data_IF_100429289971
#
_entry.id   IF_100429289971
#
_cell.length_a   1.000
_cell.length_b   1.000
_cell.length_c   1.000
_cell.angle_alpha   90.00
_cell.angle_beta   90.00
_cell.angle_gamma   90.00
#
_symmetry.space_group_name_H-M   'P 1'
#
loop_
_entity.id
_entity.type
_entity.pdbx_description
1 polymer ?
#
# COMPACT_ATOMS: atom_id res chain seq x y z
N UNK A 1 1.37 -12.41 21.54
CA UNK A 1 0.18 -11.98 21.20
C UNK A 1 0.63 -11.14 19.75
N UNK A 2 -0.59 -11.35 18.93
CA UNK A 2 -0.81 -10.67 17.95
C UNK A 2 -0.30 -9.11 17.53
N UNK A 3 0.54 -8.79 16.76
CA UNK A 3 1.08 -7.60 16.51
C UNK A 3 -0.14 -7.09 15.49
N UNK A 4 -0.34 -5.54 15.73
CA UNK A 4 -1.35 -5.09 15.13
C UNK A 4 -0.71 -3.96 14.05
N UNK A 5 -1.48 -4.37 12.72
CA UNK A 5 -1.20 -3.26 11.89
C UNK A 5 -2.18 -3.09 11.03
N UNK A 6 -2.43 -1.52 10.59
CA UNK A 6 -3.27 -1.18 9.47
C UNK A 6 -3.10 -1.02 8.88
N UNK A 7 -3.76 -1.58 7.55
CA UNK A 7 -3.81 -1.52 5.80
C UNK A 7 -4.29 -0.07 5.39
N UNK A 8 -3.83 1.13 4.59
CA UNK A 8 -4.67 1.55 4.27
C UNK A 8 -4.45 1.78 2.54
N UNK A 9 -5.54 1.82 1.80
CA UNK A 9 -5.75 1.81 0.50
C UNK A 9 -6.19 2.99 0.12
N UNK A 10 -5.27 3.73 -0.70
CA UNK A 10 -5.27 5.10 -0.87
C UNK A 10 -5.62 5.35 -2.15
N UNK A 11 -6.91 6.16 -2.50
CA UNK A 11 -7.54 6.63 -4.03
C UNK A 11 -6.60 7.59 -4.57
N UNK A 12 -7.46 8.49 -5.52
CA UNK A 12 -7.03 9.39 -6.39
C UNK A 12 -6.21 10.42 -5.36
N UNK A 13 -5.23 10.73 -5.93
CA UNK A 13 -4.64 11.71 -4.72
C UNK A 13 -4.01 11.80 -3.63
N UNK A 14 -4.15 10.13 -3.27
CA UNK A 14 -3.15 9.91 -2.16
C UNK A 14 -1.66 8.77 -2.60
N UNK A 15 -0.82 8.86 -2.50
CA UNK A 15 0.02 8.31 -2.94
C UNK A 15 1.54 7.83 -1.94
N UNK A 16 1.34 8.78 -1.03
CA UNK A 16 2.18 8.37 0.27
C UNK A 16 1.40 9.16 1.79
N UNK A 17 2.00 8.35 2.53
CA UNK A 17 1.61 8.66 4.02
C UNK A 17 2.77 9.41 4.70
N UNK A 18 2.77 10.51 4.62
CA UNK A 18 3.42 11.55 5.49
C UNK A 18 3.54 11.20 7.30
N UNK A 19 5.42 11.18 7.96
CA UNK A 19 5.20 10.58 9.11
C UNK A 19 5.03 9.55 9.46
N UNK A 20 5.59 8.75 8.45
CA UNK A 20 5.76 7.32 8.98
C UNK A 20 7.08 7.20 9.20
N UNK A 21 7.45 6.66 10.64
CA UNK A 21 8.90 6.08 10.99
C UNK A 21 9.59 4.78 10.03
N UNK A 22 10.68 4.70 9.83
CA UNK A 22 11.14 3.61 8.86
C UNK A 22 10.57 3.58 7.87
N UNK A 23 10.17 4.50 6.89
CA UNK A 23 8.99 4.00 5.75
C UNK A 23 10.17 3.93 4.74
N UNK A 24 9.61 2.34 4.03
CA UNK A 24 10.27 1.89 3.38
C UNK A 24 9.53 1.12 1.96
N UNK A 25 9.73 1.74 0.98
CA UNK A 25 8.63 0.46 -0.10
C UNK A 25 9.32 -0.73 -0.37
N UNK A 26 8.41 -2.07 0.00
CA UNK A 26 8.20 -3.56 0.13
C UNK A 26 7.82 -3.98 -1.58
N UNK A 27 8.28 -4.95 -1.99
CA UNK A 27 7.71 -5.33 -2.96
C UNK A 27 7.21 -6.94 -3.13
N UNK A 28 5.99 -7.01 -3.46
CA UNK A 28 5.07 -8.52 -2.88
C UNK A 28 5.06 -9.06 -3.53
N UNK A 29 5.10 -10.61 -3.97
CA UNK A 29 4.60 -11.50 -4.72
C UNK A 29 3.23 -12.06 -4.04
N UNK A 30 2.53 -11.67 -4.74
CA UNK A 30 0.90 -12.88 -4.58
C UNK A 30 0.42 -14.11 -6.06
N UNK A 31 -0.27 -14.95 -5.61
CA UNK A 31 -0.68 -15.62 -6.55
C UNK A 31 -1.56 -15.39 -7.31
N UNK A 32 -1.97 -14.00 -7.10
CA UNK A 32 -2.84 -13.12 -7.90
C UNK A 32 -2.32 -12.34 -9.13
N UNK A 33 -1.51 -12.42 -9.06
CA UNK A 33 -0.29 -11.05 -9.66
C UNK A 33 0.41 -10.26 -8.89
N UNK A 34 0.54 -9.24 -9.35
CA UNK A 34 1.56 -8.08 -9.05
C UNK A 34 0.50 -6.92 -8.23
N UNK A 35 0.40 -6.37 -7.07
CA UNK A 35 -0.70 -5.52 -6.49
C UNK A 35 -0.39 -4.50 -7.34
N UNK A 36 -1.25 -3.11 -7.42
CA UNK A 36 -1.65 -2.04 -7.95
C UNK A 36 0.06 -1.26 -7.94
N UNK A 37 1.32 -1.34 -7.01
CA UNK A 37 2.25 -0.85 -6.72
C UNK A 37 3.04 -1.47 -5.82
N UNK A 38 4.40 -1.14 -5.33
CA UNK A 38 5.26 -1.39 -4.16
C UNK A 38 3.96 -1.38 -3.18
N UNK A 39 4.23 -1.39 -2.07
CA UNK A 39 3.71 -1.43 -0.45
C UNK A 39 3.90 -0.34 0.62
N UNK A 40 3.94 0.91 0.85
CA UNK A 40 4.63 1.77 1.62
C UNK A 40 4.71 0.69 2.97
N UNK A 41 5.51 0.74 3.91
CA UNK A 41 5.57 0.27 5.18
C UNK A 41 6.13 1.20 6.00
N UNK A 42 5.68 1.48 7.47
CA UNK A 42 6.30 1.92 8.53
C UNK A 42 5.56 2.27 9.76
N UNK A 43 6.33 2.99 10.58
CA UNK A 43 5.44 2.61 12.04
C UNK A 43 4.78 4.54 11.88
N UNK A 44 3.47 4.64 12.63
CA UNK A 44 2.78 5.69 12.64
C UNK A 44 2.54 5.89 14.23
N UNK A 45 3.00 6.71 15.22
CA UNK A 45 2.80 6.64 16.48
C UNK A 45 3.18 5.38 17.30
N UNK A 46 4.20 4.50 17.22
CA UNK A 46 4.13 3.05 17.80
C UNK A 46 3.01 1.72 16.74
N UNK A 47 2.16 2.55 15.88
CA UNK A 47 1.46 0.91 15.07
C UNK A 47 2.08 0.89 14.03
N UNK A 48 2.25 0.02 13.60
CA UNK A 48 2.84 -0.42 12.08
C UNK A 48 1.58 -0.26 10.84
N UNK A 49 1.93 0.28 9.92
CA UNK A 49 1.50 0.55 8.95
C UNK A 49 2.04 -0.28 7.49
N UNK A 50 0.85 -0.29 6.36
CA UNK A 50 1.40 -1.08 5.46
C UNK A 50 -0.15 0.06 4.07
N UNK A 51 0.56 0.86 3.95
CA UNK A 51 -0.09 1.70 2.55
C UNK A 51 0.18 1.58 0.86
N UNK A 52 -1.11 1.22 0.13
CA UNK A 52 -1.01 0.56 -1.30
C UNK A 52 -1.84 2.18 -1.91
N UNK A 53 -1.35 2.72 -3.02
CA UNK A 53 -2.19 3.03 -3.45
C UNK A 53 -2.67 2.76 -4.90
N UNK A 54 -3.87 2.46 -4.78
CA UNK A 54 -4.84 2.00 -5.28
C UNK A 54 -4.82 1.97 -6.83
N UNK A 55 -4.78 2.91 -7.31
CA UNK A 55 -4.34 3.21 -8.68
C UNK A 55 -2.80 3.05 -9.30
N UNK A 56 -2.06 2.38 -8.62
CA UNK A 56 -0.16 3.05 -8.88
C UNK A 56 -0.09 4.42 -8.56
N UNK A 57 1.20 4.51 -8.30
CA UNK A 57 2.04 6.17 -8.42
C UNK A 57 1.74 6.42 -9.51
N UNK A 58 1.81 7.39 -10.33
CA UNK A 58 1.18 8.35 -11.59
C UNK A 58 -0.05 7.43 -12.22
N UNK A 59 -0.98 6.67 -11.50
CA UNK A 59 -2.23 7.13 -11.40
C UNK A 59 -2.39 6.30 -12.85
N UNK A 60 -1.90 5.17 -12.78
CA UNK A 60 -1.91 4.25 -14.11
C UNK A 60 -3.38 3.21 -14.23
N UNK A 61 -3.40 2.46 -13.43
CA UNK A 61 -4.90 1.43 -13.42
C UNK A 61 -6.17 2.79 -13.19
N UNK A 62 -6.86 2.13 -14.44
CA UNK A 62 -8.32 2.50 -14.27
C UNK A 62 -9.35 2.02 -13.16
N UNK A 63 -10.50 2.30 -12.77
CA UNK A 63 -11.04 1.68 -11.37
C UNK A 63 -11.25 0.34 -11.91
N UNK A 64 -11.77 -0.10 -13.48
CA UNK A 64 -12.04 -1.32 -13.74
C UNK A 64 -10.87 -2.59 -14.20
N UNK A 65 -9.29 -2.05 -14.18
CA UNK A 65 -8.04 -2.61 -14.28
C UNK A 65 -7.27 -2.64 -12.86
N UNK A 66 -7.55 -2.36 -11.59
CA UNK A 66 -6.98 -2.81 -10.11
C UNK A 66 -6.68 -3.94 -10.02
N UNK A 67 -5.76 -4.44 -9.55
CA UNK A 67 -5.58 -5.74 -8.92
C UNK A 67 -6.05 -6.07 -7.90
N UNK A 68 -7.52 -5.79 -7.73
CA UNK A 68 -7.81 -6.11 -6.26
C UNK A 68 -7.71 -7.03 -5.51
N UNK A 69 -6.96 -8.32 -5.69
CA UNK A 69 -6.95 -9.53 -5.21
C UNK A 69 -5.50 -9.77 -5.28
N UNK A 70 -4.77 -9.35 -6.12
CA UNK A 70 -3.42 -9.18 -5.45
C UNK A 70 -3.13 -7.88 -4.37
N UNK A 71 -3.58 -6.87 -4.31
CA UNK A 71 -4.04 -5.68 -3.35
C UNK A 71 -4.16 -6.09 -2.23
#
# INVERSE_FOLDING_TARGET
>A
MTETVIGVIGGSGVYEIDGLADAAWQTVDSPWGTPSDAILTGVLNGVKMAFLPRHGRGHIHSPSTVPYRAN
#
